data_IF_624043087294
#
_entry.id   IF_624043087294
#
_cell.length_a   1.000
_cell.length_b   1.000
_cell.length_c   1.000
_cell.angle_alpha   90.00
_cell.angle_beta   90.00
_cell.angle_gamma   90.00
#
_symmetry.space_group_name_H-M   'P 1'
#
loop_
_entity.id
_entity.type
_entity.pdbx_description
1 polymer ?
#
# COMPACT_ATOMS: atom_id res chain seq x y z
N UNK A 1 11.99 -8.60 0.51
CA UNK A 1 11.90 -9.95 -0.69
C UNK A 1 12.14 -8.74 -2.05
N UNK A 2 12.31 -7.54 -2.14
CA UNK A 2 12.28 -6.75 -3.19
C UNK A 2 11.28 -6.53 -3.98
N UNK A 3 9.95 -6.68 -3.67
CA UNK A 3 9.15 -7.33 -4.66
C UNK A 3 8.05 -5.74 -3.93
N UNK A 4 6.98 -5.09 -4.69
CA UNK A 4 6.29 -4.28 -4.76
C UNK A 4 4.70 -4.82 -5.26
N UNK A 5 3.88 -4.53 -4.15
CA UNK A 5 2.45 -5.65 -4.73
C UNK A 5 1.76 -4.12 -5.54
N UNK A 6 1.11 -4.36 -6.36
CA UNK A 6 -0.17 -3.46 -6.71
C UNK A 6 -0.36 -2.12 -5.46
N UNK A 7 -0.97 -2.89 -4.79
CA UNK A 7 -1.50 -2.08 -3.83
C UNK A 7 -0.14 -0.94 -3.01
N UNK A 8 1.05 -1.51 -2.89
CA UNK A 8 1.87 -0.78 -2.42
C UNK A 8 2.26 0.08 -3.29
N UNK A 9 2.61 -0.17 -4.78
CA UNK A 9 2.39 0.91 -5.65
C UNK A 9 1.27 2.00 -5.62
N UNK A 10 0.15 1.33 -5.68
CA UNK A 10 -0.96 2.66 -5.52
C UNK A 10 -1.21 3.69 -4.54
N UNK A 11 -0.85 2.80 -3.43
CA UNK A 11 -0.27 3.56 -2.08
C UNK A 11 0.83 4.46 -1.97
N UNK A 12 1.74 4.16 -2.44
CA UNK A 12 2.66 4.98 -2.83
C UNK A 12 2.59 6.00 -3.94
N UNK A 13 2.06 5.79 -4.95
CA UNK A 13 1.41 6.92 -5.64
C UNK A 13 0.39 7.67 -5.12
N UNK A 14 -0.46 7.54 -4.64
CA UNK A 14 -1.38 8.03 -4.26
C UNK A 14 -1.11 9.03 -2.81
N UNK A 15 -0.40 7.95 -1.60
CA UNK A 15 -0.06 9.09 -0.65
C UNK A 15 1.81 8.67 0.07
N UNK A 16 1.78 10.23 -0.64
CA UNK A 16 3.45 10.56 -0.41
C UNK A 16 3.96 10.20 1.25
N UNK A 17 2.85 10.30 2.10
CA UNK A 17 2.47 10.37 3.20
C UNK A 17 2.42 8.86 3.98
N UNK A 18 2.18 7.98 3.14
CA UNK A 18 1.58 6.26 3.48
C UNK A 18 2.32 5.79 4.55
N UNK A 19 3.49 6.40 4.78
CA UNK A 19 3.87 5.31 6.40
C UNK A 19 3.97 5.97 7.92
N UNK A 20 3.41 7.40 7.42
CA UNK A 20 2.99 8.08 8.72
C UNK A 20 1.43 7.79 9.13
N UNK A 21 0.61 7.05 8.35
CA UNK A 21 -0.85 6.67 8.75
C UNK A 21 -0.43 5.32 9.40
N UNK A 22 0.07 4.49 9.03
CA UNK A 22 0.69 3.11 9.18
C UNK A 22 1.29 3.05 10.36
N UNK A 23 2.06 3.67 10.52
CA UNK A 23 2.81 3.45 11.82
C UNK A 23 2.12 4.07 12.70
N UNK A 24 1.21 5.41 12.71
CA UNK A 24 0.13 5.59 13.61
C UNK A 24 -0.53 4.56 13.90
N UNK A 25 -1.55 3.82 12.97
CA UNK A 25 -2.39 3.06 13.12
C UNK A 25 -1.86 2.11 14.00
N UNK A 26 -0.57 1.14 13.81
CA UNK A 26 0.11 0.49 15.08
C UNK A 26 0.79 0.98 16.03
N UNK A 27 1.19 2.05 16.03
CA UNK A 27 1.29 2.56 17.08
C UNK A 27 0.19 2.72 18.05
N UNK A 28 -1.26 3.45 17.86
CA UNK A 28 -2.55 3.39 18.92
C UNK A 28 -2.29 2.39 19.18
N UNK A 29 -2.81 0.64 17.90
CA UNK A 29 -2.92 -0.36 18.52
C UNK A 29 -1.91 -1.17 19.78
N UNK A 30 -0.82 -0.72 20.08
CA UNK A 30 0.26 -1.05 21.15
C UNK A 30 -0.38 -0.34 22.15
N UNK A 31 -0.60 1.21 21.92
CA UNK A 31 -0.77 1.80 22.99
C UNK A 31 -2.33 1.60 23.83
N UNK A 32 -2.84 1.14 23.40
CA UNK A 32 -3.95 0.44 23.76
C UNK A 32 -4.20 -0.84 23.72
N UNK A 33 -3.57 -1.45 23.93
CA UNK A 33 -2.96 -2.89 24.11
C UNK A 33 -4.01 -3.81 23.54
N UNK A 34 -3.86 -3.53 21.81
CA UNK A 34 -5.07 -4.54 21.03
C UNK A 34 -3.70 -5.25 20.05
N UNK A 35 -4.56 -6.69 20.95
CA UNK A 35 -3.73 -8.21 19.87
C UNK A 35 -4.61 -7.72 18.74
N UNK A 36 -3.87 -8.53 17.55
CA UNK A 36 -4.61 -9.12 16.28
C UNK A 36 -5.14 -9.80 16.35
N UNK A 37 -5.42 -10.86 17.23
CA UNK A 37 -6.38 -11.62 17.64
C UNK A 37 -7.76 -10.70 17.62
N UNK A 38 -7.61 -9.61 18.57
CA UNK A 38 -9.00 -8.90 18.50
C UNK A 38 -9.34 -8.24 17.41
N UNK A 39 -8.09 -7.74 16.26
CA UNK A 39 -8.26 -7.27 15.43
C UNK A 39 -9.40 -8.15 14.31
N UNK A 40 -8.66 -9.07 14.02
CA UNK A 40 -9.37 -10.48 13.51
C UNK A 40 -10.60 -10.93 13.87
N UNK A 41 -10.71 -10.74 14.96
CA UNK A 41 -12.29 -11.21 15.70
C UNK A 41 -12.89 -9.91 15.38
N UNK A 42 -12.97 -8.98 15.23
CA UNK A 42 -13.74 -7.60 14.93
C UNK A 42 -13.91 -7.51 13.35
N UNK A 43 -13.02 -8.26 12.84
CA UNK A 43 -13.49 -7.54 11.01
C UNK A 43 -13.41 -8.86 10.69
N UNK A 44 -13.81 -10.03 11.22
CA UNK A 44 -14.28 -11.45 10.88
C UNK A 44 -15.51 -11.74 11.45
N UNK A 45 -16.04 -10.60 12.50
CA UNK A 45 -17.28 -10.27 12.88
C UNK A 45 -18.49 -9.59 11.90
N UNK A 46 -17.59 -8.56 11.14
CA UNK A 46 -18.25 -7.92 10.12
C UNK A 46 -18.44 -8.34 8.68
N UNK A 47 -17.51 -9.34 8.36
CA UNK A 47 -17.49 -10.29 7.43
C UNK A 47 -18.71 -11.28 7.59
N UNK A 48 -20.31 -10.79 7.05
CA UNK A 48 -21.30 -11.44 7.31
C UNK A 48 -21.39 -12.60 6.04
N UNK A 49 -20.95 -12.63 5.00
CA UNK A 49 -21.14 -13.28 3.64
C UNK A 49 -19.72 -14.26 3.90
N UNK A 50 -18.89 -13.82 4.71
CA UNK A 50 -17.92 -14.92 4.42
C UNK A 50 -17.08 -14.63 3.28
N UNK A 51 -16.91 -13.38 2.79
CA UNK A 51 -16.20 -13.08 1.59
C UNK A 51 -14.89 -12.69 1.69
N UNK A 52 -14.24 -12.91 3.16
CA UNK A 52 -12.87 -12.64 3.50
C UNK A 52 -12.65 -11.00 3.27
N UNK A 53 -13.52 -10.03 3.02
CA UNK A 53 -13.61 -8.54 2.58
C UNK A 53 -14.11 -7.93 3.58
N UNK A 54 -13.88 -7.04 3.84
CA UNK A 54 -14.58 -6.09 4.59
C UNK A 54 -14.93 -4.47 4.00
N UNK A 55 -16.19 -4.24 4.11
CA UNK A 55 -16.43 -2.62 3.41
C UNK A 55 -16.01 -1.54 4.37
N UNK A 56 -16.06 -0.14 3.25
CA UNK A 56 -15.15 1.24 4.14
C UNK A 56 -15.94 1.35 5.70
N UNK A 57 -17.26 1.07 5.66
CA UNK A 57 -17.98 1.44 6.24
C UNK A 57 -18.27 0.83 7.54
N UNK A 58 -17.63 -1.00 6.87
CA UNK A 58 -17.45 -1.55 8.61
C UNK A 58 -16.03 -1.88 9.15
N UNK A 59 -14.91 -1.54 7.81
CA UNK A 59 -13.42 -1.00 8.69
C UNK A 59 -13.77 0.24 9.99
N UNK A 60 -14.42 1.12 8.94
CA UNK A 60 -14.65 2.44 10.00
C UNK A 60 -15.12 1.89 11.66
N UNK A 61 -16.35 1.47 11.37
CA UNK A 61 -16.93 0.75 12.61
C UNK A 61 -16.20 0.34 13.31
N UNK A 62 -15.01 -1.14 12.60
CA UNK A 62 -14.11 -1.74 13.52
C UNK A 62 -13.03 -1.04 14.20
N UNK A 63 -12.73 -0.13 13.56
CA UNK A 63 -11.77 1.35 13.99
C UNK A 63 -11.79 2.11 15.35
N UNK A 64 -13.39 2.45 14.85
CA UNK A 64 -14.62 3.01 16.23
C UNK A 64 -14.25 1.42 17.62
N UNK A 65 -14.67 0.78 17.28
CA UNK A 65 -14.60 -0.31 18.29
C UNK A 65 -13.55 -0.70 19.22
N UNK A 66 -12.55 -0.51 18.17
CA UNK A 66 -11.08 -0.62 19.05
C UNK A 66 -10.61 0.49 19.74
N UNK A 67 -11.22 1.80 19.41
CA UNK A 67 -10.76 3.57 20.33
C UNK A 67 -9.73 4.00 19.08
N UNK A 68 -9.59 3.27 18.09
CA UNK A 68 -8.89 4.10 17.21
C UNK A 68 -9.49 5.61 16.81
N UNK A 69 -9.22 6.76 16.87
CA UNK A 69 -9.10 7.96 16.18
C UNK A 69 -8.57 8.06 15.28
N UNK A 70 -9.20 8.23 13.88
CA UNK A 70 -8.40 8.25 12.39
C UNK A 70 -9.48 9.35 12.19
N UNK A 71 -8.99 9.80 11.40
CA UNK A 71 -10.15 11.00 10.41
C UNK A 71 -10.28 10.79 9.38
N UNK A 72 -11.10 11.00 8.79
CA UNK A 72 -11.57 10.02 7.49
C UNK A 72 -10.93 10.14 6.24
N UNK A 73 -9.79 11.00 6.14
CA UNK A 73 -8.77 10.46 5.46
C UNK A 73 -7.73 10.00 5.49
N UNK A 74 -7.82 9.94 6.81
CA UNK A 74 -6.45 9.01 7.51
C UNK A 74 -7.03 7.90 7.28
N UNK A 75 -7.94 7.09 7.71
CA UNK A 75 -8.92 5.87 7.15
C UNK A 75 -9.24 5.59 5.81
N UNK A 76 -9.63 6.45 4.74
CA UNK A 76 -9.14 6.40 3.67
C UNK A 76 -7.91 5.81 3.36
N UNK A 77 -6.55 6.82 3.74
CA UNK A 77 -5.53 6.29 2.91
C UNK A 77 -5.19 5.17 3.67
N UNK A 78 -5.15 4.82 4.64
CA UNK A 78 -4.98 3.37 5.52
C UNK A 78 -5.73 2.04 4.59
N UNK A 79 -7.08 2.23 4.48
CA UNK A 79 -7.67 1.61 3.49
C UNK A 79 -7.34 1.40 1.98
N UNK A 80 -6.76 2.14 1.44
CA UNK A 80 -6.03 2.00 0.05
C UNK A 80 -5.32 1.13 0.33
N UNK A 81 -4.21 0.44 1.36
CA UNK A 81 -3.19 -0.74 1.16
C UNK A 81 -3.99 -2.07 1.51
N UNK A 82 -5.13 -1.97 1.63
CA UNK A 82 -5.77 -3.04 1.76
C UNK A 82 -7.29 -3.48 0.35
N UNK A 83 -7.44 -2.50 -0.11
CA UNK A 83 -8.10 -2.17 -0.98
C UNK A 83 -7.22 -2.85 -2.77
N UNK A 84 -7.41 -4.32 -2.37
CA UNK A 84 -7.07 -4.81 -3.91
C UNK A 84 -7.17 -4.05 -5.15
N UNK A 85 -8.18 -4.13 -5.26
CA UNK A 85 -8.73 -3.90 -7.06
C UNK A 85 -9.65 -2.82 -7.29
N UNK A 86 -9.52 -1.72 -5.89
CA UNK A 86 -9.84 -1.04 -5.48
C UNK A 86 -11.46 -0.22 -5.84
N UNK A 87 -12.23 -1.01 -5.37
CA UNK A 87 -13.93 -1.64 -5.49
C UNK A 87 -14.00 -1.30 -4.05
N UNK A 88 -13.47 -0.79 -2.80
CA UNK A 88 -13.79 -0.25 -2.17
C UNK A 88 -14.25 -1.43 -0.78
N UNK A 89 -13.43 -2.72 -1.53
CA UNK A 89 -13.54 -3.80 -0.41
C UNK A 89 -12.11 -4.24 0.47
N UNK A 90 -11.87 -4.43 0.99
CA UNK A 90 -10.60 -4.28 2.09
C UNK A 90 -10.40 -6.15 2.34
N UNK A 91 -9.37 -6.48 2.10
CA UNK A 91 -8.73 -7.49 2.07
C UNK A 91 -8.35 -8.00 3.87
N UNK A 92 -9.12 -9.00 4.00
CA UNK A 92 -9.14 -9.10 6.41
C UNK A 92 -7.56 -9.56 6.19
N UNK A 93 -7.11 -10.45 4.79
CA UNK A 93 -5.90 -11.13 5.20
C UNK A 93 -5.01 -10.19 5.58
N UNK A 94 -4.64 -8.80 4.25
CA UNK A 94 -3.81 -7.96 4.65
C UNK A 94 -3.70 -7.75 5.81
N UNK A 95 -5.11 -6.69 5.95
CA UNK A 95 -5.25 -5.58 7.31
C UNK A 95 -4.71 -7.04 8.72
N UNK A 96 -4.45 -7.84 9.08
CA UNK A 96 -4.16 -8.58 9.95
C UNK A 96 -2.18 -8.75 9.56
N UNK A 97 -2.09 -9.34 8.33
CA UNK A 97 -0.51 -9.25 8.31
C UNK A 97 0.24 -8.47 8.36
N UNK A 98 -0.69 -7.18 8.09
CA UNK A 98 0.11 -5.59 8.65
C UNK A 98 -0.03 -5.62 9.69
N UNK A 99 -1.00 -5.90 10.61
CA UNK A 99 -0.93 -5.47 12.10
C UNK A 99 -0.31 -6.65 12.59
N UNK A 100 0.51 -7.76 12.09
CA UNK A 100 1.17 -8.60 12.62
C UNK A 100 2.93 -8.43 12.14
N UNK A 101 3.37 -7.26 11.50
CA UNK A 101 4.15 -6.47 10.86
C UNK A 101 5.03 -7.80 9.90
N UNK A 102 3.79 -8.81 8.91
CA UNK A 102 4.82 -9.73 8.14
C UNK A 102 4.96 -9.48 7.06
N UNK A 103 4.30 -8.23 6.54
CA UNK A 103 4.86 -7.87 4.90
C UNK A 103 5.69 -6.10 4.96
N UNK A 104 6.37 -6.37 6.17
CA UNK A 104 7.38 -4.77 6.26
C UNK A 104 8.65 -5.29 5.72
N UNK A 105 9.49 -6.21 6.31
CA UNK A 105 10.56 -6.87 6.23
C UNK A 105 11.27 -5.51 4.62
N UNK A 106 10.53 -5.09 3.66
CA UNK A 106 11.42 -4.23 2.63
C UNK A 106 11.14 -2.77 2.67
N UNK A 107 10.42 -1.91 3.80
CA UNK A 107 9.83 -0.53 3.65
C UNK A 107 10.59 0.37 4.75
N UNK A 108 11.12 -0.40 5.56
CA UNK A 108 10.45 0.41 6.88
C UNK A 108 12.25 0.75 7.84
N UNK A 109 13.18 -0.28 7.08
CA UNK A 109 14.27 -0.15 7.37
C UNK A 109 14.84 1.11 6.34
N UNK A 110 15.13 2.10 7.17
CA UNK A 110 15.76 3.44 6.77
C UNK A 110 16.90 3.78 5.98
N UNK A 111 16.00 3.58 4.83
CA UNK A 111 17.12 4.27 3.68
C UNK A 111 16.24 5.88 3.25
N UNK A 112 16.37 6.71 4.56
CA UNK A 112 16.21 8.16 4.31
C UNK A 112 17.51 8.70 3.74
N UNK A 113 18.27 7.96 2.15
CA UNK A 113 19.09 9.27 1.32
C UNK A 113 18.42 10.01 0.63
N UNK A 114 18.92 10.55 0.56
CA UNK A 114 18.57 11.71 -0.69
C UNK A 114 18.65 11.29 -2.15
N UNK A 115 18.74 9.78 -2.12
CA UNK A 115 18.93 9.43 -3.69
C UNK A 115 17.66 8.48 -3.84
N UNK A 116 17.09 7.78 -2.51
CA UNK A 116 16.03 7.76 -2.73
C UNK A 116 14.87 8.10 -2.58
N UNK A 117 14.74 9.29 -2.05
CA UNK A 117 14.13 11.08 -1.98
C UNK A 117 13.91 11.23 -3.41
N UNK A 118 14.78 11.38 -4.43
CA UNK A 118 15.17 11.66 -5.99
C UNK A 118 14.11 10.67 -6.42
N UNK A 119 14.69 9.49 -5.87
CA UNK A 119 13.74 8.28 -6.93
C UNK A 119 12.63 8.61 -6.70
N UNK A 120 12.21 8.31 -5.79
CA UNK A 120 10.82 8.27 -5.63
C UNK A 120 9.82 9.65 -5.77
N UNK A 121 10.23 11.01 -6.00
CA UNK A 121 9.97 12.14 -6.50
C UNK A 121 10.06 11.77 -7.97
N UNK A 122 10.91 10.87 -9.05
CA UNK A 122 10.91 10.37 -10.62
C UNK A 122 9.83 9.58 -10.83
N UNK A 123 9.71 8.49 -9.79
CA UNK A 123 8.52 7.39 -10.12
C UNK A 123 7.07 8.51 -10.02
N UNK A 124 6.68 9.17 -8.72
CA UNK A 124 5.91 10.20 -8.72
C UNK A 124 5.40 10.84 -9.66
N UNK A 125 6.40 11.57 -10.35
CA UNK A 125 5.93 12.09 -11.50
C UNK A 125 5.62 11.62 -12.96
N UNK A 126 6.22 10.48 -12.88
CA UNK A 126 6.22 9.44 -13.79
C UNK A 126 4.40 8.76 -13.48
N UNK A 127 4.01 8.43 -12.67
CA UNK A 127 2.81 7.98 -12.96
C UNK A 127 1.66 9.19 -12.95
N UNK A 128 2.30 10.57 -12.38
CA UNK A 128 1.13 11.76 -12.56
C UNK A 128 0.96 12.18 -14.11
N UNK A 129 2.20 12.08 -15.07
CA UNK A 129 2.11 12.16 -16.67
C UNK A 129 1.18 11.28 -17.11
N UNK A 130 1.52 9.66 -16.59
CA UNK A 130 0.88 8.53 -17.14
C UNK A 130 -1.12 8.71 -17.31
N UNK A 131 -1.27 9.25 -16.25
CA UNK A 131 -2.37 9.68 -15.69
C UNK A 131 -2.99 10.83 -16.51
N UNK A 132 -2.29 11.72 -16.24
CA UNK A 132 -2.79 12.66 -17.45
C UNK A 132 -3.39 12.43 -18.66
N UNK A 133 -2.41 11.19 -19.76
CA UNK A 133 -2.60 10.68 -20.58
C UNK A 133 -4.03 9.33 -20.19
N UNK A 134 -4.36 10.12 -19.13
CA UNK A 134 -5.99 8.99 -18.77
C UNK A 134 -5.93 7.58 -18.29
N UNK A 135 -4.49 7.44 -17.98
CA UNK A 135 -4.15 6.17 -17.58
C UNK A 135 -4.61 5.72 -15.85
N UNK A 136 -5.19 4.93 -15.77
CA UNK A 136 -5.00 4.56 -14.56
C UNK A 136 -4.40 3.66 -13.91
N UNK A 137 -4.18 3.51 -12.30
CA UNK A 137 -2.97 3.16 -11.64
C UNK A 137 -2.98 1.66 -11.99
N UNK A 138 -3.94 1.23 -12.04
CA UNK A 138 -4.04 -0.41 -12.71
C UNK A 138 -3.51 -0.88 -14.16
N UNK A 139 -3.73 0.53 -15.14
CA UNK A 139 -3.01 0.19 -16.30
C UNK A 139 -1.46 0.32 -16.23
N UNK A 140 -1.08 1.53 -15.76
CA UNK A 140 0.20 1.49 -15.29
C UNK A 140 0.86 0.48 -14.81
N UNK A 141 0.22 0.03 -13.71
CA UNK A 141 0.88 -1.11 -12.94
C UNK A 141 0.85 -2.34 -13.98
N UNK A 142 0.10 -2.56 -15.07
CA UNK A 142 0.49 -3.51 -16.05
C UNK A 142 1.50 -3.08 -17.07
N UNK A 143 2.11 -2.19 -16.87
CA UNK A 143 3.03 -1.98 -17.64
C UNK A 143 4.38 -2.47 -17.27
N UNK A 144 4.02 -2.35 -15.83
CA UNK A 144 5.39 -2.94 -14.75
C UNK A 144 5.37 -4.19 -14.65
N UNK A 145 4.30 -5.12 -14.26
CA UNK A 145 3.71 -6.22 -14.22
C UNK A 145 4.01 -7.22 -15.85
N UNK A 146 4.81 -6.91 -16.12
CA UNK A 146 4.78 -7.87 -17.33
C UNK A 146 4.37 -9.40 -17.46
N UNK A 147 4.72 -9.94 -16.43
CA UNK A 147 4.70 -11.22 -15.93
C UNK A 147 3.26 -12.11 -16.02
N UNK A 148 2.31 -10.73 -14.90
CA UNK A 148 0.85 -10.50 -14.35
C UNK A 148 1.11 -11.33 -13.40
N UNK A 149 2.13 -11.65 -12.44
CA UNK A 149 2.19 -11.95 -11.14
C UNK A 149 1.52 -11.47 -9.86
N UNK A 150 0.98 -10.07 -10.27
CA UNK A 150 0.56 -9.51 -9.27
C UNK A 150 1.36 -8.72 -8.09
N UNK A 151 2.65 -9.53 -8.56
CA UNK A 151 3.95 -8.63 -8.13
C UNK A 151 4.78 -7.78 -8.72
N UNK A 152 5.63 -6.68 -8.72
CA UNK A 152 6.44 -6.12 -9.69
C UNK A 152 8.12 -6.45 -8.81
N UNK A 153 8.32 -7.25 -9.50
CA UNK A 153 10.29 -7.56 -9.32
C UNK A 153 10.65 -5.59 -9.64
N UNK A 154 12.11 -6.02 -8.99
CA UNK A 154 13.52 -5.04 -9.73
C UNK A 154 13.28 -4.98 -11.11
N UNK A 155 13.71 -5.81 -11.40
CA UNK A 155 13.31 -5.47 -13.14
C UNK A 155 12.52 -5.65 -13.95
N UNK A 156 10.82 -6.11 -13.89
CA UNK A 156 9.95 -5.35 -13.99
C UNK A 156 9.53 -3.87 -14.20
N UNK A 157 10.25 -3.63 -12.32
CA UNK A 157 9.94 -2.12 -11.76
C UNK A 157 11.01 -0.89 -13.00
N UNK A 158 12.17 -1.17 -13.13
CA UNK A 158 12.97 -1.31 -14.19
C UNK A 158 12.64 -0.39 -15.77
N UNK A 159 12.61 -1.63 -16.29
CA UNK A 159 11.48 -2.18 -17.96
C UNK A 159 10.22 -1.09 -17.69
N UNK A 160 9.37 -1.34 -16.39
CA UNK A 160 8.32 -0.46 -16.98
C UNK A 160 8.19 1.07 -16.85
N UNK A 161 9.50 1.50 -15.84
CA UNK A 161 9.34 2.87 -16.01
C UNK A 161 9.84 3.38 -17.55
N UNK A 162 10.79 2.28 -18.19
CA UNK A 162 11.15 2.86 -19.33
C UNK A 162 9.98 2.96 -20.24
N UNK A 163 9.19 1.99 -20.34
CA UNK A 163 7.88 2.43 -21.29
C UNK A 163 7.07 3.30 -20.64
N UNK A 164 6.80 3.65 -19.46
CA UNK A 164 6.03 5.18 -19.49
C UNK A 164 6.94 6.76 -19.90
N UNK A 165 8.12 6.54 -20.25
CA UNK A 165 8.89 7.53 -20.53
C UNK A 165 10.34 7.88 -19.50
N UNK A 166 10.27 7.12 -18.62
CA UNK A 166 11.37 7.43 -17.39
C UNK A 166 12.67 6.68 -17.33
N UNK A 167 13.61 6.99 -18.20
CA UNK A 167 14.77 5.84 -17.66
C UNK A 167 15.64 6.04 -16.31
N UNK A 168 15.36 5.23 -15.80
CA UNK A 168 16.75 5.38 -14.68
C UNK A 168 17.84 4.52 -15.07
N UNK A 169 19.09 5.04 -14.58
CA UNK A 169 20.39 4.54 -14.58
C UNK A 169 20.46 3.66 -14.04
N UNK A 170 21.26 2.61 -13.95
CA UNK A 170 21.77 1.03 -13.92
C UNK A 170 22.24 1.77 -12.13
N UNK A 171 22.47 2.78 -11.67
CA UNK A 171 23.26 2.90 -9.93
C UNK A 171 21.52 3.16 -9.18
N UNK A 172 20.59 3.71 -10.33
CA UNK A 172 19.74 4.76 -9.50
C UNK A 172 18.65 3.19 -9.11
N UNK A 173 18.57 2.32 -10.20
CA UNK A 173 17.38 0.72 -10.05
C UNK A 173 18.71 -0.43 -9.09
N UNK A 174 19.65 -0.07 -8.61
CA UNK A 174 20.60 -0.57 -7.36
C UNK A 174 20.77 -0.21 -6.03
N UNK A 175 19.69 1.36 -6.05
CA UNK A 175 19.38 1.87 -4.87
C UNK A 175 17.81 1.35 -4.68
N UNK A 176 16.78 0.88 -5.21
CA UNK A 176 15.71 0.33 -4.46
C UNK A 176 15.75 -0.67 -4.29
#
# INVERSE_FOLDING_TARGET
DGLVSYPDLVVFVRDPNHHHVAHRFRAELNKLGVVPATVRQLLEESDTNDSKLVGMVDFERVLGRLGIALGHDEVRRLAMRFDDNEDGNLSIKRIISFVMGEHEAAGDQALSSTEVDELLAKLQRAVAKAQLNHMSCREIFQHFDADGSGDVNEREFAEGLGRIGFDLTREEVRVL
#
